data_IF_772948916517
#
_entry.id   IF_772948916517
#
_cell.length_a   1.000
_cell.length_b   1.000
_cell.length_c   1.000
_cell.angle_alpha   90.00
_cell.angle_beta   90.00
_cell.angle_gamma   90.00
#
_symmetry.space_group_name_H-M   'P 1'
#
loop_
_entity.id
_entity.type
_entity.pdbx_description
1 polymer ?
#
# COMPACT_ATOMS: atom_id res chain seq x y z
N UNK A 1 -19.17 -6.48 -2.78
CA UNK A 1 -18.66 -5.85 -3.52
C UNK A 1 -17.65 -5.99 -4.67
N UNK A 2 -17.85 -5.80 -6.06
CA UNK A 2 -17.32 -6.72 -7.61
C UNK A 2 -15.71 -6.77 -7.31
N UNK A 3 -15.35 -6.07 -6.82
CA UNK A 3 -13.53 -5.88 -7.15
C UNK A 3 -13.01 -6.25 -5.91
N UNK A 4 -11.71 -6.84 -5.75
CA UNK A 4 -10.67 -6.66 -4.78
C UNK A 4 -10.43 -5.42 -3.72
N UNK A 5 -10.04 -5.90 -2.24
CA UNK A 5 -9.93 -4.69 -2.04
C UNK A 5 -8.78 -4.99 -0.73
N UNK A 6 -7.60 -3.79 -1.42
CA UNK A 6 -6.41 -4.34 -0.25
C UNK A 6 -6.53 -3.50 1.33
N UNK A 7 -7.43 -2.00 0.55
CA UNK A 7 -7.07 -0.97 1.58
C UNK A 7 -8.79 -0.02 1.13
N UNK A 8 -9.57 0.47 2.95
CA UNK A 8 -10.41 0.87 2.88
C UNK A 8 -10.20 1.82 3.50
N UNK A 9 -11.54 2.99 3.71
CA UNK A 9 -11.55 3.98 5.19
C UNK A 9 -13.04 4.04 5.18
N UNK A 10 -13.65 3.89 6.09
CA UNK A 10 -15.21 4.01 6.25
C UNK A 10 -15.30 5.28 7.19
N UNK A 11 -16.68 5.89 6.49
CA UNK A 11 -16.79 7.07 7.64
C UNK A 11 -18.30 6.37 8.88
N UNK A 12 -17.65 6.23 9.54
CA UNK A 12 -18.59 5.72 10.82
C UNK A 12 -19.64 6.47 11.44
N UNK A 13 -20.29 7.94 11.29
CA UNK A 13 -21.21 8.18 11.43
C UNK A 13 -21.94 7.34 11.58
N UNK A 14 -22.32 6.64 10.07
CA UNK A 14 -23.75 5.45 9.87
C UNK A 14 -25.01 6.46 9.45
N UNK A 15 -25.33 7.62 9.18
CA UNK A 15 -26.29 7.73 9.41
C UNK A 15 -27.68 7.86 8.43
N UNK A 16 -28.62 7.25 8.98
CA UNK A 16 -30.05 6.77 8.94
C UNK A 16 -29.44 4.94 8.59
N UNK A 17 -28.62 4.36 9.23
CA UNK A 17 -27.96 2.95 9.12
C UNK A 17 -27.18 2.62 7.51
N UNK A 18 -26.90 3.43 6.89
CA UNK A 18 -26.03 3.78 6.25
C UNK A 18 -24.41 3.79 6.30
N UNK A 19 -23.73 2.78 6.15
CA UNK A 19 -21.99 3.05 5.95
C UNK A 19 -21.44 3.56 4.60
N UNK A 20 -20.67 4.56 4.53
CA UNK A 20 -19.81 5.15 3.48
C UNK A 20 -18.56 4.26 3.61
N UNK A 21 -18.09 3.73 2.81
CA UNK A 21 -16.72 3.49 2.51
C UNK A 21 -15.84 3.76 1.49
N UNK A 22 -15.29 3.55 1.45
CA UNK A 22 -14.16 4.22 0.48
C UNK A 22 -13.05 3.04 0.35
N UNK A 23 -12.67 2.42 -0.71
CA UNK A 23 -11.64 1.49 -1.32
C UNK A 23 -10.82 2.04 -2.58
N UNK A 24 -9.22 1.48 -2.25
CA UNK A 24 -8.79 1.20 -3.43
C UNK A 24 -8.99 -0.25 -4.52
N UNK A 25 -9.42 -0.47 -5.02
CA UNK A 25 -9.49 -1.84 -5.79
C UNK A 25 -8.26 -2.37 -6.58
N UNK A 26 -7.83 -3.43 -6.48
CA UNK A 26 -6.69 -4.04 -6.98
C UNK A 26 -6.15 -4.09 -8.07
N UNK A 27 -5.43 -3.42 -8.99
CA UNK A 27 -5.29 -3.39 -10.13
C UNK A 27 -4.54 -5.01 -10.99
N UNK A 28 -5.39 -6.30 -10.20
CA UNK A 28 -4.70 -7.59 -11.30
C UNK A 28 -3.26 -7.79 -10.28
N UNK A 29 -3.11 -7.75 -8.77
CA UNK A 29 -1.93 -8.15 -8.37
C UNK A 29 -2.72 -8.34 -6.82
N UNK A 30 -1.56 -8.59 -6.14
CA UNK A 30 -1.73 -8.35 -4.48
C UNK A 30 -0.31 -7.64 -3.57
N UNK A 31 -1.07 -6.68 -2.65
CA UNK A 31 0.27 -6.41 -1.97
C UNK A 31 1.00 -7.46 -0.81
N UNK A 32 0.42 -8.67 -0.57
CA UNK A 32 0.71 -9.07 0.03
C UNK A 32 1.64 -10.75 -0.35
N UNK A 33 1.72 -9.93 -2.06
CA UNK A 33 2.65 -10.99 -2.83
C UNK A 33 3.88 -10.20 -3.03
N UNK A 34 4.99 -11.17 -2.70
CA UNK A 34 6.86 -10.54 -2.91
C UNK A 34 7.35 -11.10 -4.15
N UNK A 35 8.10 -10.58 -4.60
CA UNK A 35 9.00 -11.21 -5.77
C UNK A 35 9.71 -12.04 -5.18
N UNK A 36 9.76 -13.50 -5.71
CA UNK A 36 10.47 -14.72 -4.83
C UNK A 36 11.88 -15.16 -5.65
N UNK A 37 12.58 -15.50 -5.47
CA UNK A 37 14.11 -16.15 -5.94
C UNK A 37 13.41 -16.91 -7.34
N UNK A 38 12.63 -18.26 -7.20
CA UNK A 38 12.22 -18.77 -8.84
C UNK A 38 11.39 -17.98 -9.66
N UNK A 39 10.66 -16.52 -9.12
CA UNK A 39 10.05 -15.74 -10.17
C UNK A 39 10.88 -15.84 -11.78
N UNK A 40 10.05 -15.86 -12.58
CA UNK A 40 10.22 -15.75 -13.83
C UNK A 40 9.91 -14.30 -14.56
N UNK A 41 10.58 -14.10 -15.84
CA UNK A 41 10.62 -12.64 -16.13
C UNK A 41 9.38 -12.86 -16.85
N UNK A 42 8.48 -11.93 -17.20
CA UNK A 42 7.15 -12.02 -18.91
C UNK A 42 8.06 -12.20 -20.34
N UNK A 43 8.82 -11.41 -20.12
CA UNK A 43 10.12 -11.02 -21.43
C UNK A 43 10.60 -12.43 -21.43
N UNK A 44 10.65 -13.59 -22.50
CA UNK A 44 11.52 -14.62 -22.45
C UNK A 44 12.71 -14.60 -22.92
N UNK A 45 12.97 -13.40 -23.68
CA UNK A 45 14.14 -12.95 -23.98
C UNK A 45 15.50 -13.14 -22.48
N UNK A 46 14.73 -12.88 -21.70
CA UNK A 46 15.34 -12.35 -20.36
C UNK A 46 15.71 -13.65 -19.74
N UNK A 47 15.25 -14.93 -20.21
CA UNK A 47 15.60 -15.83 -19.80
C UNK A 47 16.63 -16.74 -20.13
N UNK A 48 17.76 -17.13 -19.47
CA UNK A 48 18.71 -18.30 -20.01
C UNK A 48 18.13 -19.81 -20.03
N UNK A 49 17.25 -20.05 -20.67
CA UNK A 49 16.49 -21.40 -20.29
C UNK A 49 17.21 -22.38 -21.14
N UNK A 50 17.80 -23.50 -20.70
CA UNK A 50 18.11 -24.45 -21.20
C UNK A 50 16.91 -25.16 -22.69
N UNK A 51 17.58 -25.53 -23.29
CA UNK A 51 16.53 -25.87 -24.54
C UNK A 51 15.39 -27.14 -23.97
N UNK A 52 15.56 -27.55 -23.34
CA UNK A 52 14.69 -29.48 -22.90
C UNK A 52 13.53 -28.60 -21.91
N UNK A 53 13.27 -27.39 -21.58
CA UNK A 53 12.60 -27.01 -20.65
C UNK A 53 10.78 -26.32 -21.68
N UNK A 54 11.33 -25.81 -22.72
CA UNK A 54 10.80 -25.20 -23.64
C UNK A 54 10.02 -26.36 -24.48
N UNK A 55 10.43 -27.48 -24.43
CA UNK A 55 9.14 -28.79 -25.38
C UNK A 55 8.23 -29.29 -24.00
N UNK A 56 8.63 -28.95 -22.89
CA UNK A 56 7.79 -29.78 -21.58
C UNK A 56 6.39 -28.88 -21.65
N UNK A 57 6.92 -27.10 -21.60
CA UNK A 57 5.12 -26.52 -21.70
C UNK A 57 4.82 -26.04 -22.82
N UNK A 58 5.18 -26.92 -24.05
CA UNK A 58 4.11 -27.02 -25.04
C UNK A 58 3.09 -28.00 -24.71
N UNK A 59 3.41 -29.46 -24.31
CA UNK A 59 2.95 -30.69 -24.08
C UNK A 59 1.74 -30.54 -23.01
N UNK A 60 2.26 -29.72 -22.31
CA UNK A 60 1.07 -29.64 -20.86
C UNK A 60 -0.32 -28.73 -21.80
N UNK A 61 -0.04 -28.24 -22.66
CA UNK A 61 -1.33 -27.58 -22.48
C UNK A 61 -1.70 -26.60 -21.70
N UNK A 62 -0.95 -26.17 -20.78
CA UNK A 62 -0.80 -24.92 -19.57
C UNK A 62 -1.53 -23.87 -20.88
N UNK A 63 -2.36 -22.76 -20.87
CA UNK A 63 -2.71 -21.93 -21.11
C UNK A 63 -1.38 -20.68 -21.19
N UNK A 64 -0.70 -20.87 -21.86
CA UNK A 64 1.07 -20.08 -21.69
C UNK A 64 0.75 -18.99 -22.77
N UNK A 65 -0.72 -18.18 -23.17
CA UNK A 65 -0.37 -17.39 -23.40
C UNK A 65 -0.02 -16.38 -23.18
N UNK A 66 1.26 -15.70 -23.25
CA UNK A 66 2.41 -14.30 -23.30
C UNK A 66 1.75 -13.68 -24.18
N UNK A 67 1.59 -12.28 -23.40
CA UNK A 67 1.46 -10.79 -24.64
C UNK A 67 2.10 -10.87 -25.31
N UNK A 68 1.34 -10.13 -26.68
CA UNK A 68 1.78 -10.73 -28.06
C UNK A 68 2.39 -10.19 -28.40
N UNK A 69 2.88 -8.59 -27.66
CA UNK A 69 4.17 -7.70 -27.40
C UNK A 69 4.85 -7.80 -26.54
N UNK A 70 5.65 -8.46 -26.05
CA UNK A 70 6.61 -8.79 -25.21
C UNK A 70 6.83 -7.57 -24.41
N UNK A 71 6.99 -6.96 -23.11
CA UNK A 71 7.82 -6.18 -22.40
C UNK A 71 8.91 -5.79 -22.50
N UNK A 72 9.66 -4.67 -22.88
CA UNK A 72 10.98 -4.68 -23.49
C UNK A 72 12.09 -5.10 -22.21
N UNK A 73 11.43 -4.45 -20.57
CA UNK A 73 12.43 -5.09 -19.57
C UNK A 73 12.04 -6.88 -19.01
N UNK A 74 12.90 -6.75 -18.64
CA UNK A 74 13.05 -7.87 -17.66
C UNK A 74 12.46 -8.12 -16.11
N UNK A 75 12.44 -8.93 -15.51
CA UNK A 75 12.09 -9.42 -14.34
C UNK A 75 13.59 -9.19 -13.60
N UNK A 76 13.89 -8.35 -12.29
CA UNK A 76 15.18 -7.98 -11.56
C UNK A 76 15.23 -8.41 -10.58
N UNK A 77 15.89 -9.86 -10.07
CA UNK A 77 16.14 -10.67 -9.31
C UNK A 77 16.55 -9.81 -8.22
N UNK A 78 17.18 -8.90 -7.99
CA UNK A 78 17.89 -7.97 -7.01
C UNK A 78 16.47 -7.44 -5.98
N UNK A 79 15.47 -7.44 -6.72
CA UNK A 79 14.26 -7.15 -6.48
C UNK A 79 13.23 -7.94 -5.68
N UNK A 80 14.22 -8.95 -4.78
CA UNK A 80 13.59 -10.35 -4.51
C UNK A 80 13.00 -9.70 -3.26
N UNK A 81 11.51 -9.95 -2.78
CA UNK A 81 11.37 -9.56 -1.30
C UNK A 81 10.41 -8.00 -1.32
N UNK A 82 10.45 -7.23 -2.73
CA UNK A 82 9.68 -6.11 -3.28
C UNK A 82 8.61 -6.51 -3.55
N UNK A 83 7.38 -5.77 -3.81
CA UNK A 83 5.89 -5.81 -4.16
C UNK A 83 6.01 -5.83 -5.81
N UNK A 84 5.10 -6.80 -6.51
CA UNK A 84 4.99 -6.78 -7.77
C UNK A 84 4.19 -5.65 -8.14
N UNK A 85 4.66 -5.29 -8.99
CA UNK A 85 3.50 -4.39 -10.11
C UNK A 85 2.50 -4.94 -10.66
N UNK A 86 1.29 -3.99 -10.63
CA UNK A 86 0.27 -4.46 -10.94
C UNK A 86 0.01 -4.59 -12.52
N UNK A 87 -0.96 -5.52 -12.80
CA UNK A 87 -1.44 -6.32 -14.49
C UNK A 87 -2.67 -5.64 -15.07
N UNK A 88 -3.12 -4.57 -14.42
CA UNK A 88 -4.59 -3.75 -14.36
C UNK A 88 -4.33 -2.32 -14.21
N UNK A 89 -4.87 -1.05 -14.25
CA UNK A 89 -5.07 -0.09 -13.88
C UNK A 89 -5.92 -0.25 -12.74
N UNK A 90 -5.92 0.87 -11.35
CA UNK A 90 -6.50 0.18 -9.76
C UNK A 90 -7.64 1.50 -10.04
N UNK A 91 -8.55 1.18 -9.15
CA UNK A 91 -9.88 2.41 -9.34
C UNK A 91 -9.95 2.08 -7.77
N UNK A 92 -10.35 3.76 -7.63
CA UNK A 92 -10.80 4.69 -5.79
C UNK A 92 -12.08 4.10 -6.31
N UNK A 93 -13.10 3.63 -4.81
CA UNK A 93 -14.95 3.46 -5.50
C UNK A 93 -15.32 4.17 -3.66
N UNK A 94 -16.24 4.37 -3.91
CA UNK A 94 -17.05 5.14 -2.87
C UNK A 94 -18.44 3.68 -2.76
N UNK A 95 -18.69 3.39 -1.83
CA UNK A 95 -19.67 2.03 -1.65
C UNK A 95 -20.45 3.59 -0.53
N UNK A 96 -21.45 3.07 -0.57
CA UNK A 96 -23.34 3.23 0.41
C UNK A 96 -23.56 1.66 0.91
N UNK A 97 -23.45 1.55 1.89
CA UNK A 97 -23.79 0.41 2.21
C UNK A 97 -25.29 0.34 3.67
N UNK A 98 -25.74 -0.56 3.40
CA UNK A 98 -26.88 -0.30 4.49
C UNK A 98 -26.42 -1.33 5.29
N UNK A 99 -26.11 -0.95 6.67
CA UNK A 99 -25.81 -1.55 7.97
C UNK A 99 -26.24 -2.71 8.56
N UNK A 100 -27.47 -2.86 8.28
CA UNK A 100 -28.30 -3.55 8.94
C UNK A 100 -28.17 -5.17 8.17
N UNK A 101 -27.88 -4.81 6.75
CA UNK A 101 -28.25 -6.18 5.82
C UNK A 101 -26.56 -6.54 5.12
N UNK A 102 -26.17 -5.55 5.07
CA UNK A 102 -24.71 -5.51 4.04
C UNK A 102 -24.71 -5.33 2.92
N UNK A 103 -25.84 -5.22 2.54
CA UNK A 103 -26.12 -4.51 1.12
C UNK A 103 -25.27 -3.43 0.40
N UNK A 104 -24.73 -4.04 -0.77
CA UNK A 104 -24.54 -2.26 -1.65
C UNK A 104 -25.95 -1.47 -2.04
N UNK A 105 -25.88 -0.12 -1.20
CA UNK A 105 -27.30 0.77 -1.94
C UNK A 105 -26.37 1.13 -3.41
N UNK A 106 -25.35 2.30 -3.36
CA UNK A 106 -24.48 2.56 -4.42
C UNK A 106 -22.86 2.46 -4.66
N UNK A 107 -22.54 2.67 -5.68
CA UNK A 107 -21.20 2.14 -6.18
C UNK A 107 -20.92 3.34 -7.33
N UNK A 108 -19.51 4.13 -6.77
CA UNK A 108 -19.48 5.54 -7.70
C UNK A 108 -17.44 4.92 -7.47
N UNK A 109 -17.37 4.83 -9.05
CA UNK A 109 -15.65 4.63 -9.10
C UNK A 109 -15.00 5.34 -9.97
N UNK A 110 -13.91 5.66 -10.06
CA UNK A 110 -12.86 6.64 -10.11
C UNK A 110 -11.34 5.74 -10.51
N UNK A 111 -11.28 5.58 -11.51
CA UNK A 111 -10.26 5.38 -12.14
C UNK A 111 -9.49 6.51 -13.41
N UNK A 112 -8.02 6.94 -13.22
CA UNK A 112 -7.59 8.02 -13.99
C UNK A 112 -7.19 7.17 -15.73
N UNK A 113 -8.42 7.03 -16.42
CA UNK A 113 -8.27 6.56 -17.63
C UNK A 113 -8.24 7.23 -18.67
N UNK A 114 -7.46 8.20 -18.59
CA UNK A 114 -7.57 8.59 -19.56
C UNK A 114 -7.21 8.36 -21.34
N UNK A 115 -7.35 9.28 -21.96
CA UNK A 115 -7.06 8.92 -23.73
C UNK A 115 -5.38 7.83 -23.87
N UNK A 116 -4.83 7.70 -22.96
CA UNK A 116 -3.66 7.23 -22.89
C UNK A 116 -3.45 6.38 -21.57
N UNK A 117 -2.95 5.13 -21.10
CA UNK A 117 -2.64 4.66 -19.95
C UNK A 117 -1.35 4.81 -19.85
N UNK A 118 -0.11 5.17 -20.24
CA UNK A 118 1.00 5.83 -20.14
C UNK A 118 1.24 7.47 -19.79
N UNK A 119 -0.05 7.81 -19.35
CA UNK A 119 -0.53 9.41 -18.57
C UNK A 119 -0.99 8.85 -17.10
N UNK A 120 -1.61 7.83 -17.07
CA UNK A 120 -2.68 7.21 -16.02
C UNK A 120 -1.86 7.72 -14.01
N UNK A 121 -2.84 8.42 -13.24
CA UNK A 121 -1.95 8.01 -12.14
C UNK A 121 -2.56 7.32 -10.98
N UNK A 122 -3.57 6.45 -11.22
CA UNK A 122 -3.73 5.16 -10.26
C UNK A 122 -3.30 4.14 -11.02
N UNK A 123 -1.90 3.48 -10.90
CA UNK A 123 -0.93 2.91 -11.00
C UNK A 123 -0.72 2.42 -9.41
N UNK A 124 -1.22 1.02 -8.82
CA UNK A 124 -0.13 0.54 -7.71
C UNK A 124 -0.81 1.16 -6.83
N UNK A 125 -2.29 2.01 -6.68
CA UNK A 125 -2.69 2.59 -5.66
C UNK A 125 -2.62 1.56 -4.55
N UNK A 126 -2.53 1.97 -3.23
CA UNK A 126 -2.11 0.61 -2.44
C UNK A 126 -2.67 1.33 -0.50
N UNK A 127 -1.46 2.80 -0.48
CA UNK A 127 -2.09 2.80 0.88
C UNK A 127 -2.66 4.40 0.90
N UNK A 128 -3.03 4.70 1.99
CA UNK A 128 -4.10 6.00 1.90
C UNK A 128 -3.94 6.48 3.37
N UNK A 129 -4.32 8.13 3.70
CA UNK A 129 -4.17 8.56 4.79
C UNK A 129 -4.98 9.84 4.26
N UNK A 130 -5.60 10.10 5.76
CA UNK A 130 -6.71 11.59 5.75
C UNK A 130 -6.36 11.99 7.20
N UNK A 131 -6.64 13.51 7.01
CA UNK A 131 -6.95 13.93 8.97
C UNK A 131 -7.36 13.47 10.20
N UNK A 132 -8.16 12.35 9.83
CA UNK A 132 -8.65 11.87 10.40
C UNK A 132 -8.11 10.05 11.35
N UNK A 133 -7.23 9.57 10.51
CA UNK A 133 -6.08 8.51 10.50
C UNK A 133 -5.83 8.02 12.11
N UNK A 134 -5.38 9.33 12.40
CA UNK A 134 -4.79 8.53 13.76
C UNK A 134 -5.30 9.43 14.97
N UNK A 135 -6.78 9.38 15.42
CA UNK A 135 -7.72 9.69 15.81
C UNK A 135 -7.63 9.06 17.65
N UNK A 136 -6.75 9.45 18.17
CA UNK A 136 -7.25 8.86 19.46
C UNK A 136 -8.46 8.69 20.21
N UNK A 137 -9.58 9.99 19.87
CA UNK A 137 -10.82 9.62 19.93
C UNK A 137 -11.88 9.49 19.61
N UNK A 138 -12.69 8.24 20.03
CA UNK A 138 -13.89 7.35 19.62
C UNK A 138 -14.94 8.67 19.11
N UNK A 139 -15.15 9.96 19.92
CA UNK A 139 -16.09 10.71 19.51
C UNK A 139 -15.47 11.53 18.42
N UNK A 140 -14.77 11.83 18.01
CA UNK A 140 -14.48 12.40 16.65
C UNK A 140 -14.29 11.44 15.28
N UNK A 141 -14.75 10.29 15.42
CA UNK A 141 -14.80 9.37 14.62
C UNK A 141 -15.99 9.55 13.54
N UNK A 142 -16.67 10.84 13.73
CA UNK A 142 -17.75 11.38 13.40
C UNK A 142 -17.29 12.08 12.18
N UNK A 143 -16.60 12.42 11.79
CA UNK A 143 -16.38 13.40 10.68
C UNK A 143 -16.36 12.89 9.48
N UNK A 144 -17.62 13.16 8.34
CA UNK A 144 -17.43 12.79 6.61
C UNK A 144 -15.92 12.92 6.61
N UNK A 145 -15.38 12.07 6.01
CA UNK A 145 -13.92 12.44 4.99
C UNK A 145 -14.24 12.64 3.79
N UNK A 146 -13.78 14.23 3.65
CA UNK A 146 -14.37 15.11 2.58
C UNK A 146 -12.67 14.67 1.63
N UNK A 147 -11.69 14.73 2.05
CA UNK A 147 -10.71 14.56 1.49
C UNK A 147 -9.68 13.08 1.74
N UNK A 148 -9.31 12.37 0.87
CA UNK A 148 -8.10 11.12 1.09
C UNK A 148 -7.24 11.05 0.26
N UNK A 149 -6.55 10.97 0.33
CA UNK A 149 -4.99 10.88 0.24
C UNK A 149 -4.46 9.85 -0.62
N UNK A 150 -3.97 9.24 -1.46
CA UNK A 150 -3.81 7.22 -1.42
C UNK A 150 -2.04 7.95 -2.25
N UNK A 151 -1.25 6.77 -1.68
CA UNK A 151 -0.36 6.53 -2.59
C UNK A 151 -0.49 5.32 -3.42
N UNK A 152 -0.27 5.93 -5.30
CA UNK A 152 0.34 4.77 -6.00
C UNK A 152 1.49 4.61 -5.92
N UNK A 153 1.91 3.58 -5.98
CA UNK A 153 3.58 2.93 -6.55
C UNK A 153 3.99 2.78 -7.64
N UNK A 154 3.40 3.25 -8.93
CA UNK A 154 3.82 3.57 -10.18
C UNK A 154 3.87 2.32 -10.56
N UNK A 155 4.31 1.51 -11.89
CA UNK A 155 4.42 0.64 -12.42
C UNK A 155 5.72 0.25 -13.59
N UNK A 156 6.39 -1.05 -12.94
CA UNK A 156 7.22 -0.96 -13.96
C UNK A 156 7.37 -2.88 -14.54
N UNK A 157 8.07 -3.28 -15.53
CA UNK A 157 7.59 -4.70 -16.15
C UNK A 157 8.71 -5.25 -15.29
N UNK A 158 9.82 -4.53 -14.56
CA UNK A 158 10.90 -5.10 -13.91
C UNK A 158 10.46 -6.14 -12.27
N UNK A 159 9.24 -5.48 -12.20
CA UNK A 159 8.77 -6.31 -10.66
C UNK A 159 7.48 -7.46 -11.43
N UNK A 160 7.15 -7.52 -12.25
CA UNK A 160 6.38 -8.56 -12.56
C UNK A 160 6.54 -9.57 -12.69
N UNK A 161 6.61 -10.52 -11.92
CA UNK A 161 6.64 -12.29 -12.04
C UNK A 161 5.70 -12.32 -13.08
N UNK A 162 6.22 -13.65 -13.92
CA UNK A 162 5.18 -14.35 -15.13
C UNK A 162 3.52 -14.57 -14.25
N UNK A 163 3.75 -15.80 -13.18
CA UNK A 163 2.78 -15.77 -12.18
C UNK A 163 1.89 -14.69 -12.02
N UNK A 164 2.43 -13.62 -11.35
CA UNK A 164 1.48 -12.69 -11.09
C UNK A 164 0.68 -12.18 -12.47
N UNK A 165 1.03 -12.09 -13.91
CA UNK A 165 0.60 -11.77 -15.17
C UNK A 165 -0.17 -13.07 -15.45
N UNK A 166 0.10 -14.36 -14.91
CA UNK A 166 -0.92 -15.38 -15.93
C UNK A 166 -1.96 -15.55 -14.84
N UNK A 167 -2.10 -14.88 -13.52
CA UNK A 167 -3.04 -15.03 -12.56
C UNK A 167 -3.86 -13.84 -12.89
N UNK A 168 -3.37 -13.07 -12.92
CA UNK A 168 -4.29 -11.67 -13.43
C UNK A 168 -4.61 -11.26 -15.25
N UNK A 169 -4.39 -11.38 -15.91
CA UNK A 169 -4.13 -11.17 -16.77
C UNK A 169 -5.36 -11.42 -17.85
N UNK A 170 -6.29 -12.70 -17.21
CA UNK A 170 -7.42 -12.83 -17.44
C UNK A 170 -9.15 -12.56 -16.73
N UNK A 171 -8.28 -11.56 -15.60
CA UNK A 171 -9.19 -11.18 -14.25
C UNK A 171 -10.65 -10.45 -15.08
N UNK A 172 -11.43 -11.07 -14.57
CA UNK A 172 -13.03 -10.21 -14.95
C UNK A 172 -13.10 -8.30 -14.52
N UNK A 173 -13.63 -7.29 -15.00
CA UNK A 173 -13.47 -6.19 -14.57
C UNK A 173 -12.49 -5.41 -14.77
N UNK A 174 -11.36 -5.72 -15.38
CA UNK A 174 -10.15 -5.44 -15.96
C UNK A 174 -10.82 -3.69 -16.94
N UNK A 175 -9.90 -2.57 -16.20
CA UNK A 175 -9.81 -1.03 -16.23
C UNK A 175 -9.34 -1.32 -18.22
N UNK A 176 -7.90 -1.49 -17.66
CA UNK A 176 -7.40 -2.02 -19.21
C UNK A 176 -7.12 -3.16 -20.35
N UNK A 177 -7.56 -3.34 -21.67
CA UNK A 177 -6.86 -4.27 -21.87
C UNK A 177 -5.67 -4.67 -21.15
N UNK A 178 -5.12 -5.66 -21.35
CA UNK A 178 -3.49 -6.65 -20.58
C UNK A 178 -2.67 -6.07 -21.90
N UNK A 179 -3.12 -6.37 -23.12
CA UNK A 179 -2.30 -5.40 -24.27
C UNK A 179 -1.97 -3.72 -24.14
N UNK A 180 -2.68 -3.24 -23.57
CA UNK A 180 -2.74 -1.85 -23.39
C UNK A 180 -2.15 -1.41 -21.73
N UNK A 181 -1.60 -2.24 -21.47
CA UNK A 181 -0.66 -1.70 -20.15
C UNK A 181 0.92 -0.76 -21.00
N UNK A 182 1.06 -0.31 -20.25
CA UNK A 182 2.52 0.83 -20.36
C UNK A 182 3.92 0.01 -20.89
N UNK A 183 4.19 0.10 -22.12
CA UNK A 183 5.80 -0.06 -22.44
C UNK A 183 6.85 0.41 -21.34
N UNK A 184 7.15 1.74 -21.31
CA UNK A 184 7.38 2.54 -20.21
C UNK A 184 7.36 2.28 -18.63
N UNK A 185 8.24 2.30 -17.33
CA UNK A 185 7.85 2.99 -16.37
C UNK A 185 7.23 3.92 -16.01
N UNK A 186 5.86 3.79 -15.24
CA UNK A 186 4.97 4.99 -14.49
C UNK A 186 5.61 5.18 -13.58
N UNK A 187 5.87 6.66 -13.00
CA UNK A 187 6.07 6.96 -11.68
C UNK A 187 5.58 6.69 -10.43
N UNK A 188 5.48 6.28 -9.23
CA UNK A 188 4.70 6.49 -8.01
C UNK A 188 4.14 7.73 -8.15
N UNK A 189 2.72 7.99 -7.36
CA UNK A 189 2.31 8.94 -7.23
C UNK A 189 1.45 9.24 -5.87
N UNK A 190 0.99 10.82 -5.72
CA UNK A 190 0.81 11.15 -4.48
C UNK A 190 -0.54 11.64 -5.06
N UNK A 191 -1.86 11.60 -4.67
CA UNK A 191 -3.17 11.99 -5.58
C UNK A 191 -3.99 12.13 -4.32
N UNK A 192 -4.85 13.39 -4.19
CA UNK A 192 -5.99 14.17 -3.27
C UNK A 192 -6.89 13.84 -3.96
N UNK A 193 -7.88 12.91 -3.47
CA UNK A 193 -9.22 12.48 -4.09
C UNK A 193 -10.35 12.88 -3.19
N UNK A 194 -11.42 14.24 -3.86
CA UNK A 194 -12.24 14.83 -3.04
C UNK A 194 -13.91 13.31 -3.36
N UNK A 195 -13.91 13.39 -1.97
CA UNK A 195 -14.92 11.69 -1.84
C UNK A 195 -16.29 11.84 -1.88
N UNK A 196 -16.74 13.13 -2.41
CA UNK A 196 -18.12 13.85 -2.56
C UNK A 196 -18.44 13.80 -3.96
N UNK A 197 -17.30 14.50 -5.07
CA UNK A 197 -17.29 14.56 -6.14
C UNK A 197 -17.19 12.80 -6.99
N UNK A 198 -16.04 12.73 -6.03
CA UNK A 198 -15.47 11.16 -6.48
C UNK A 198 -14.69 11.73 -7.36
N UNK A 199 -13.33 12.29 -7.25
CA UNK A 199 -12.61 12.80 -8.42
C UNK A 199 -11.31 12.99 -7.77
N UNK A 200 -10.08 13.17 -8.68
CA UNK A 200 -9.13 13.39 -8.52
C UNK A 200 -8.54 14.78 -8.15
N UNK A 201 -8.63 15.40 -7.10
CA UNK A 201 -8.54 16.84 -6.61
C UNK A 201 -7.60 17.39 -7.24
N UNK A 202 -6.14 16.94 -6.46
CA UNK A 202 -4.76 17.29 -7.29
C UNK A 202 -4.12 16.01 -6.97
N UNK A 203 -2.38 16.02 -7.72
CA UNK A 203 -1.85 14.74 -8.39
C UNK A 203 -0.33 15.47 -8.11
N UNK A 204 0.91 14.82 -7.62
CA UNK A 204 2.10 14.76 -7.56
C UNK A 204 2.88 13.37 -8.50
N UNK A 205 3.54 13.47 -9.03
CA UNK A 205 4.10 12.59 -9.92
C UNK A 205 5.50 12.27 -9.24
N UNK A 206 6.18 11.71 -8.47
CA UNK A 206 7.30 11.42 -7.70
C UNK A 206 8.55 11.00 -9.18
N UNK A 207 9.94 11.68 -9.39
CA UNK A 207 10.56 10.79 -10.22
C UNK A 207 11.00 9.65 -10.63
N UNK A 208 11.21 9.68 -11.80
CA UNK A 208 10.86 7.72 -12.16
C UNK A 208 12.34 7.18 -10.78
N UNK A 209 12.56 6.00 -10.71
CA UNK A 209 13.67 5.17 -9.45
C UNK A 209 13.26 5.88 -7.76
N UNK A 210 12.35 6.68 -7.44
CA UNK A 210 11.95 7.26 -6.67
C UNK A 210 11.01 6.41 -5.94
N UNK A 211 10.77 6.08 -4.80
CA UNK A 211 9.75 4.76 -4.16
C UNK A 211 9.09 5.67 -3.26
N UNK A 212 8.31 6.10 -3.38
CA UNK A 212 7.55 7.29 -2.45
C UNK A 212 6.53 5.95 -1.68
N UNK A 213 6.57 6.31 -0.25
CA UNK A 213 5.96 4.99 0.95
C UNK A 213 5.29 5.81 1.72
N UNK A 214 4.29 5.33 2.82
CA UNK A 214 4.20 5.76 4.00
C UNK A 214 3.30 7.18 4.06
N UNK A 215 2.32 7.60 3.08
CA UNK A 215 1.91 8.84 3.12
C UNK A 215 1.47 9.20 4.39
N UNK A 216 1.82 10.13 5.14
CA UNK A 216 0.72 10.67 6.36
C UNK A 216 0.44 11.84 6.59
N UNK A 217 -1.04 12.03 6.67
CA UNK A 217 -1.29 13.45 7.54
C UNK A 217 -0.74 13.86 8.57
N UNK A 218 -0.30 14.99 8.65
CA UNK A 218 0.05 15.84 10.09
C UNK A 218 -0.77 17.26 9.78
N UNK A 219 -1.81 17.76 11.25
CA UNK A 219 -2.90 18.55 10.81
C UNK A 219 -1.68 19.58 11.54
N UNK A 220 -1.69 20.86 10.49
CA UNK A 220 -1.57 21.99 11.07
C UNK A 220 -1.99 22.45 12.83
N UNK A 221 -0.70 22.89 13.39
CA UNK A 221 -0.91 23.53 14.33
C UNK A 221 -1.63 24.92 14.02
N UNK A 222 -1.38 25.94 13.01
CA UNK A 222 -1.47 27.27 12.70
C UNK A 222 -3.43 26.98 12.90
N UNK A 223 -3.60 28.44 13.13
CA UNK A 223 -5.37 28.82 13.01
C UNK A 223 -6.07 28.12 11.68
N UNK A 224 -6.84 27.54 11.46
CA UNK A 224 -7.53 27.42 9.81
C UNK A 224 -7.56 28.87 9.61
N UNK A 225 -7.27 28.44 8.20
CA UNK A 225 -7.59 29.98 6.76
C UNK A 225 -9.22 30.60 7.30
N UNK A 226 -9.82 31.46 7.65
CA UNK A 226 -11.09 31.59 6.81
C UNK A 226 -11.67 31.14 5.23
N UNK A 227 -12.34 29.78 5.48
CA UNK A 227 -13.13 29.45 4.42
C UNK A 227 -12.36 28.29 3.65
N UNK A 228 -10.98 28.06 4.23
CA UNK A 228 -10.88 26.81 4.43
C UNK A 228 -11.27 25.59 4.48
N UNK A 229 -10.77 24.20 3.85
CA UNK A 229 -11.31 23.10 4.68
C UNK A 229 -10.52 22.47 5.53
N UNK A 230 -11.09 22.30 6.77
CA UNK A 230 -10.05 21.68 7.95
C UNK A 230 -9.35 20.28 7.33
N UNK A 231 -10.50 19.14 6.33
CA UNK A 231 -9.86 17.75 6.12
C UNK A 231 -8.40 18.89 5.36
N UNK A 232 -8.08 19.67 4.60
CA UNK A 232 -6.60 19.41 3.82
C UNK A 232 -5.65 20.96 4.95
N UNK A 233 -6.52 21.12 5.89
CA UNK A 233 -5.50 22.11 6.59
C UNK A 233 -4.12 21.50 7.85
N UNK A 234 -2.92 21.29 6.13
CA UNK A 234 -1.82 20.42 7.37
C UNK A 234 -1.20 19.98 5.97
N UNK A 235 -0.05 18.99 6.56
CA UNK A 235 0.95 18.62 5.62
C UNK A 235 0.36 17.49 5.40
N UNK A 236 0.85 16.55 3.86
CA UNK A 236 1.55 15.35 4.05
C UNK A 236 3.00 15.31 3.59
N UNK A 237 3.11 13.66 4.32
CA UNK A 237 4.64 13.45 4.57
C UNK A 237 4.96 12.04 3.88
N UNK A 238 5.83 12.16 3.33
CA UNK A 238 6.13 10.55 2.45
C UNK A 238 7.70 10.28 2.85
N UNK A 239 7.77 9.53 2.83
CA UNK A 239 8.87 8.28 3.06
C UNK A 239 9.54 8.35 1.83
N UNK A 240 10.50 8.82 1.47
CA UNK A 240 11.18 8.26 -0.30
C UNK A 240 12.40 7.59 0.07
N UNK A 241 12.09 6.58 -1.02
CA UNK A 241 13.72 5.75 -0.93
C UNK A 241 13.96 5.85 -2.12
N UNK A 242 15.35 5.84 -2.40
CA UNK A 242 16.12 6.03 -4.11
C UNK A 242 17.62 5.80 -3.75
N UNK A 243 18.19 5.15 -4.75
CA UNK A 243 19.48 5.03 -5.28
C UNK A 243 20.56 6.26 -5.56
N UNK A 244 21.76 5.80 -5.23
CA UNK A 244 22.23 6.99 -5.50
C UNK A 244 22.71 7.39 -7.34
N UNK A 245 22.97 8.20 -7.52
CA UNK A 245 22.87 8.46 -9.10
C UNK A 245 23.38 7.65 -9.93
N UNK A 246 23.03 7.11 -11.01
CA UNK A 246 23.33 5.94 -12.31
C UNK A 246 24.70 5.48 -12.22
N UNK A 247 25.28 6.34 -12.35
CA UNK A 247 27.16 6.76 -12.63
C UNK A 247 27.70 6.20 -11.28
N UNK A 248 27.35 5.92 -10.03
CA UNK A 248 27.91 6.11 -8.72
C UNK A 248 27.55 4.59 -8.51
N UNK A 249 28.44 3.90 -8.01
CA UNK A 249 27.87 1.88 -7.31
C UNK A 249 27.54 2.07 -6.42
N UNK A 250 26.31 2.06 -6.24
CA UNK A 250 25.26 1.08 -5.73
C UNK A 250 25.97 1.47 -3.68
N UNK A 251 26.58 2.60 -3.10
CA UNK A 251 26.96 2.25 -2.13
C UNK A 251 26.28 3.13 -0.90
N UNK A 252 25.27 4.32 -1.41
CA UNK A 252 24.94 4.81 -0.62
C UNK A 252 23.15 5.01 -0.85
N UNK A 253 22.27 4.94 -0.19
CA UNK A 253 20.95 5.14 -0.44
C UNK A 253 20.58 6.76 -0.10
N UNK A 254 20.01 7.37 -0.84
CA UNK A 254 19.67 8.87 -0.83
C UNK A 254 18.71 8.50 -0.38
N UNK A 255 18.11 8.05 0.74
CA UNK A 255 16.78 8.24 1.43
C UNK A 255 16.01 9.31 1.87
N UNK A 256 15.06 9.64 1.99
CA UNK A 256 14.38 12.06 2.13
C UNK A 256 13.26 11.09 2.72
N UNK A 257 13.07 12.42 3.80
CA UNK A 257 11.29 12.86 3.72
C UNK A 257 11.22 14.22 2.87
N UNK A 258 9.84 13.67 2.50
CA UNK A 258 9.06 15.09 1.47
C UNK A 258 7.88 15.09 2.48
N UNK A 259 8.39 16.76 2.47
CA UNK A 259 7.13 17.54 2.62
C UNK A 259 6.07 18.42 2.09
N UNK A 260 4.54 18.12 1.81
CA UNK A 260 3.94 18.89 1.02
C UNK A 260 2.76 19.59 1.84
N UNK A 261 2.49 20.34 1.35
CA UNK A 261 0.85 20.89 1.60
C UNK A 261 -0.01 19.97 1.12
N UNK A 262 -0.95 19.95 2.23
CA UNK A 262 -2.28 18.79 1.78
C UNK A 262 -3.25 19.57 0.69
N UNK A 263 -2.84 21.05 1.09
CA UNK A 263 -3.81 21.89 -0.30
C UNK A 263 -3.26 21.96 -1.71
N UNK A 264 -2.02 21.54 -1.46
CA UNK A 264 -1.23 22.48 -2.89
C UNK A 264 0.16 21.19 -3.27
N UNK A 265 -0.11 20.71 -4.19
CA UNK A 265 0.89 19.49 -4.89
C UNK A 265 1.68 20.20 -6.35
N UNK A 266 1.30 21.35 -6.51
CA UNK A 266 1.84 21.81 -8.16
C UNK A 266 3.47 22.05 -8.35
N UNK A 267 4.30 21.00 -8.30
CA UNK A 267 5.68 21.26 -8.27
C UNK A 267 6.21 21.23 -7.26
N UNK A 268 5.79 20.80 -6.11
CA UNK A 268 6.13 20.62 -5.08
C UNK A 268 6.37 19.21 -4.36
N UNK A 269 7.57 19.13 -3.42
CA UNK A 269 7.41 19.28 -2.53
C UNK A 269 7.90 20.60 -1.65
N UNK A 270 7.48 21.10 -0.50
CA UNK A 270 8.20 22.22 0.39
C UNK A 270 9.24 21.85 0.85
N UNK A 271 9.72 20.77 1.43
CA UNK A 271 10.95 20.35 2.12
C UNK A 271 11.04 18.80 1.35
N UNK A 272 12.33 18.77 1.84
CA UNK A 272 13.36 17.25 1.07
C UNK A 272 14.30 17.56 2.14
N UNK A 273 13.95 16.43 2.98
CA UNK A 273 14.62 16.33 4.07
C UNK A 273 15.80 15.00 4.31
N UNK A 274 16.98 15.02 4.18
CA UNK A 274 17.90 14.26 3.66
C UNK A 274 19.28 13.90 5.25
N UNK A 275 19.50 12.62 5.19
CA UNK A 275 20.67 12.86 6.07
C UNK A 275 21.82 11.81 5.61
N UNK A 276 23.02 11.86 5.64
CA UNK A 276 23.97 10.91 5.16
C UNK A 276 23.88 9.34 5.83
N UNK A 277 23.48 9.55 7.16
CA UNK A 277 22.83 8.37 7.93
C UNK A 277 21.43 7.29 7.71
N UNK A 278 21.07 8.30 7.51
CA UNK A 278 19.37 7.56 6.64
C UNK A 278 19.64 6.08 5.36
N UNK A 279 19.43 5.15 6.05
CA UNK A 279 19.19 4.47 5.52
C UNK A 279 18.10 3.60 5.80
N UNK A 280 16.83 3.10 4.92
CA UNK A 280 15.75 3.63 5.72
C UNK A 280 15.03 1.88 4.83
N UNK A 281 14.56 0.67 4.98
CA UNK A 281 13.84 -0.55 4.65
C UNK A 281 12.78 0.01 4.48
N UNK A 282 12.30 -0.61 3.24
CA UNK A 282 10.91 -0.98 2.77
C UNK A 282 10.07 -0.28 4.30
N UNK A 283 9.23 0.44 3.87
CA UNK A 283 8.12 1.08 4.43
C UNK A 283 6.68 0.92 3.81
N UNK A 284 5.43 0.47 4.78
CA UNK A 284 4.37 0.29 4.04
C UNK A 284 3.34 1.79 4.87
N UNK A 285 3.37 1.41 6.03
CA UNK A 285 2.46 2.17 7.00
C UNK A 285 2.93 3.61 8.26
N UNK A 286 2.73 4.42 8.13
CA UNK A 286 3.28 5.32 9.02
C UNK A 286 2.22 5.97 10.37
N UNK A 287 2.50 6.54 11.24
CA UNK A 287 1.39 7.20 11.92
C UNK A 287 2.42 8.44 12.26
N UNK A 288 1.34 9.45 13.00
CA UNK A 288 1.76 10.65 13.28
C UNK A 288 1.60 10.56 14.51
N UNK A 289 2.48 10.84 15.79
CA UNK A 289 2.12 11.56 17.02
C UNK A 289 2.41 13.00 17.16
N UNK A 290 1.59 13.54 18.11
CA UNK A 290 2.03 14.72 17.98
C UNK A 290 3.14 15.19 19.05
N UNK A 291 2.87 14.21 20.38
CA UNK A 291 4.27 14.55 21.19
C UNK A 291 4.44 12.87 20.98
N UNK A 292 5.69 12.99 21.83
CA UNK A 292 6.78 11.85 21.82
C UNK A 292 6.90 12.10 23.59
N UNK A 293 6.32 11.22 24.13
CA UNK A 293 6.07 11.08 25.57
C UNK A 293 6.72 10.21 26.34
N UNK A 294 8.47 10.27 26.71
CA UNK A 294 9.44 9.15 27.25
C UNK A 294 9.25 9.00 28.86
N UNK A 295 9.28 7.77 29.17
CA UNK A 295 8.99 7.27 30.62
C UNK A 295 7.88 7.48 30.90
N UNK A 296 6.58 7.71 30.62
CA UNK A 296 5.33 7.78 30.94
C UNK A 296 5.15 6.59 31.63
N UNK A 297 5.54 5.61 30.93
CA UNK A 297 5.07 4.42 31.46
C UNK A 297 6.20 3.15 31.85
N UNK A 298 6.43 2.57 33.09
CA UNK A 298 7.41 1.77 33.28
C UNK A 298 7.07 0.11 32.66
N UNK A 299 8.34 -0.20 32.57
CA UNK A 299 8.26 -1.26 31.30
C UNK A 299 7.18 -2.47 31.76
N UNK A 300 7.05 -2.80 33.31
CA UNK A 300 6.02 -3.41 33.95
C UNK A 300 4.50 -3.03 33.58
N UNK A 301 4.01 -1.80 33.40
CA UNK A 301 2.92 -1.22 32.71
C UNK A 301 2.89 -0.97 31.46
N UNK A 302 4.02 -1.10 30.93
CA UNK A 302 3.85 -1.41 29.38
C UNK A 302 3.44 -3.16 28.66
N UNK A 303 4.06 -3.84 29.85
CA UNK A 303 3.48 -5.76 29.33
C UNK A 303 2.08 -5.49 29.57
N UNK A 304 1.76 -4.75 31.22
CA UNK A 304 0.49 -5.04 31.56
C UNK A 304 -0.47 -4.64 30.70
N UNK A 305 -0.57 -3.67 29.71
CA UNK A 305 -1.17 -2.94 28.52
C UNK A 305 -0.96 -3.63 27.27
N UNK A 306 0.24 -4.50 27.19
CA UNK A 306 0.43 -5.74 26.19
C UNK A 306 -0.25 -6.63 26.18
N UNK A 307 -0.20 -6.96 27.46
CA UNK A 307 -1.17 -8.62 27.68
C UNK A 307 -2.79 -8.34 28.11
N UNK A 308 -3.46 -7.08 28.39
CA UNK A 308 -4.84 -6.09 28.53
C UNK A 308 -5.50 -6.52 26.77
N UNK A 309 -4.49 -5.88 26.05
CA UNK A 309 -4.81 -5.82 24.33
C UNK A 309 -4.63 -7.18 23.93
N UNK A 310 -3.80 -8.31 24.20
CA UNK A 310 -4.42 -9.44 23.69
C UNK A 310 -5.33 -10.11 24.21
N UNK A 311 -5.50 -10.06 25.69
CA UNK A 311 -6.64 -10.67 25.86
C UNK A 311 -7.47 -10.12 25.25
N UNK A 312 -7.89 -8.75 25.41
CA UNK A 312 -9.09 -8.17 24.83
C UNK A 312 -9.35 -8.81 23.42
N UNK A 313 -8.74 -9.00 22.51
CA UNK A 313 -8.74 -9.32 20.92
C UNK A 313 -8.32 -9.98 20.53
N UNK A 314 -7.92 -11.28 21.16
CA UNK A 314 -6.95 -12.31 20.53
C UNK A 314 -8.25 -13.81 21.34
N UNK A 315 -7.91 -13.31 22.99
CA UNK A 315 -8.09 -15.03 23.60
C UNK A 315 -9.47 -15.17 23.32
N UNK A 316 -10.71 -14.47 23.19
CA UNK A 316 -11.93 -14.98 22.39
C UNK A 316 -12.00 -15.91 21.18
N UNK A 317 -10.82 -15.34 20.50
CA UNK A 317 -10.81 -15.41 18.92
C UNK A 317 -10.07 -17.42 19.48
N UNK A 318 -8.99 -17.00 19.96
CA UNK A 318 -8.01 -18.32 20.25
C UNK A 318 -8.86 -19.35 20.91
N UNK A 319 -9.14 -19.01 21.89
CA UNK A 319 -10.10 -19.98 22.71
C UNK A 319 -11.15 -20.37 21.86
N UNK A 320 -11.71 -20.20 20.84
CA UNK A 320 -13.25 -20.37 20.17
C UNK A 320 -12.91 -21.19 19.09
N UNK A 321 -11.32 -21.38 18.89
CA UNK A 321 -10.43 -22.24 18.38
C UNK A 321 -10.52 -23.54 18.28
N UNK A 322 -10.57 -24.40 17.43
CA UNK A 322 -11.22 -25.78 17.55
C UNK A 322 -9.41 -26.37 17.67
N UNK A 323 -8.16 -25.83 16.98
CA UNK A 323 -7.55 -26.34 16.68
C UNK A 323 -6.04 -25.90 17.48
N UNK A 324 -5.40 -27.44 18.14
CA UNK A 324 -4.62 -27.31 19.29
C UNK A 324 -3.08 -26.62 19.05
N UNK A 325 -2.64 -26.85 17.87
CA UNK A 325 -1.34 -25.57 17.50
C UNK A 325 -1.72 -24.33 17.61
N UNK A 326 -2.68 -23.74 17.32
CA UNK A 326 -3.19 -22.79 16.91
C UNK A 326 -3.23 -22.29 18.35
N UNK A 327 -3.48 -22.66 19.34
CA UNK A 327 -3.05 -22.32 21.31
C UNK A 327 -1.93 -22.36 21.49
N UNK A 328 -1.18 -23.70 21.33
CA UNK A 328 0.02 -23.41 21.61
C UNK A 328 0.53 -22.50 20.96
N UNK A 329 0.47 -22.37 19.82
CA UNK A 329 1.32 -20.99 19.27
C UNK A 329 0.96 -19.80 19.75
N UNK A 330 -0.27 -19.25 19.78
CA UNK A 330 -0.25 -18.29 20.91
C UNK A 330 0.08 -18.28 22.53
N UNK A 331 -0.09 -19.48 22.97
CA UNK A 331 0.28 -19.39 24.47
C UNK A 331 1.96 -19.63 24.87
N UNK A 332 2.94 -20.37 23.71
CA UNK A 332 4.24 -20.67 24.17
C UNK A 332 4.72 -19.09 23.06
N UNK A 333 4.13 -18.93 21.95
CA UNK A 333 5.07 -18.15 21.28
C UNK A 333 4.42 -16.44 21.30
N UNK A 334 3.52 -16.13 20.52
CA UNK A 334 2.60 -15.26 20.39
C UNK A 334 2.62 -14.24 21.97
N UNK A 335 2.19 -14.85 22.80
CA UNK A 335 1.52 -13.78 24.05
C UNK A 335 2.87 -13.84 24.67
N UNK A 336 3.90 -14.91 25.20
CA UNK A 336 5.02 -14.44 26.26
C UNK A 336 6.08 -13.41 25.18
N UNK A 337 6.40 -13.71 24.45
CA UNK A 337 7.34 -12.73 23.64
C UNK A 337 6.75 -11.29 22.86
N UNK A 338 5.22 -11.23 22.41
CA UNK A 338 5.07 -9.69 22.34
C UNK A 338 5.27 -8.91 23.27
N UNK A 339 4.31 -9.53 24.54
CA UNK A 339 4.04 -9.21 26.29
C UNK A 339 5.84 -8.41 26.19
N UNK A 340 6.86 -9.45 26.26
CA UNK A 340 7.84 -8.84 26.62
C UNK A 340 9.06 -8.43 25.55
N UNK A 341 8.29 -8.04 24.65
CA UNK A 341 9.11 -7.65 23.15
C UNK A 341 10.69 -8.37 22.96
N UNK A 342 10.40 -9.79 23.42
CA UNK A 342 11.40 -10.23 22.76
C UNK A 342 11.95 -9.72 21.50
N UNK A 343 12.93 -9.72 21.49
CA UNK A 343 14.23 -8.86 19.83
C UNK A 343 13.84 -10.19 19.71
N UNK A 344 14.07 -10.25 17.70
CA UNK A 344 14.48 -11.55 16.86
C UNK A 344 15.61 -12.08 17.49
N UNK A 345 16.49 -11.17 17.80
CA UNK A 345 18.05 -11.78 18.04
C UNK A 345 18.29 -12.49 19.52
N UNK A 346 17.32 -12.02 20.18
CA UNK A 346 17.20 -12.81 21.36
C UNK A 346 16.20 -14.18 21.52
N UNK A 347 15.24 -14.43 20.44
CA UNK A 347 14.65 -15.55 20.14
C UNK A 347 15.36 -16.21 19.21
N UNK A 348 15.98 -15.62 18.41
CA UNK A 348 17.46 -17.19 17.68
C UNK A 348 18.12 -17.05 18.49
N UNK A 349 19.11 -16.60 19.61
CA UNK A 349 19.78 -17.22 20.56
C UNK A 349 19.16 -17.91 21.58
N UNK A 350 17.89 -17.81 21.93
CA UNK A 350 17.21 -18.92 22.93
C UNK A 350 17.06 -20.46 21.87
N UNK A 351 16.80 -19.83 20.44
CA UNK A 351 16.92 -21.49 19.43
C UNK A 351 18.01 -21.74 19.14
N UNK A 352 18.75 -21.03 19.24
CA UNK A 352 20.45 -21.99 18.70
C UNK A 352 20.61 -22.59 20.10
#
# INVERSE_FOLDING_TARGET
MPREVSHFVTDYRNPDGKITLLSAHNGGWDVTEWIGEYDESVNLDCEQTPPLTKGIEAIAGVNNRLPSVPPQKCLRKEFRGFQPSPVDLNSVARYTIDANTGAVLEAHFLSDIGDNPSKCNTWSVSVNTHRNLNRDSQLETGEKITSLYWMGWGFTWETIPKRIYRAYRDRDNRVISIEGLPQSDMPATLLRIDTERMEIADSFEFPIGYLARSPQFIPSQEPLPTGKDPATHGYIVCIIMSDAEPDTPHTIAKDEIWVFHADDFKNKPIYRLSHPDINLGLTIHSTWIPTIEFGKYSEAERQAMRKQTLDRDFNPVVQAKIFPHTKTLFSEVVYPHYIKQTTEAELIALWK
#
